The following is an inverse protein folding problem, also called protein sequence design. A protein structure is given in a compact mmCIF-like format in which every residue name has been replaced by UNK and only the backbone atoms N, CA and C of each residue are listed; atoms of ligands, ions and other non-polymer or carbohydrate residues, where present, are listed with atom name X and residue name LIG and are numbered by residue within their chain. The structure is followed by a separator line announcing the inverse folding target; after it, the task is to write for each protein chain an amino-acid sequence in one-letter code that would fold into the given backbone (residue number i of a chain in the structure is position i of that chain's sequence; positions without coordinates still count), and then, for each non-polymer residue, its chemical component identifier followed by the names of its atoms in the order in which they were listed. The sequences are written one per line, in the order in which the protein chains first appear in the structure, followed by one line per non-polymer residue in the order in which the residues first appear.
data_IF_128713200516
#
_entry.id   IF_128713200516
#
_cell.length_a   1.000
_cell.length_b   1.000
_cell.length_c   1.000
_cell.angle_alpha   90.00
_cell.angle_beta   90.00
_cell.angle_gamma   90.00
#
_symmetry.space_group_name_H-M   'P 1'
#
loop_
_entity.id
_entity.type
_entity.pdbx_description
1 polymer ?
#
# COMPACT_ATOMS: atom_id res chain seq x y z
N UNK A 1 2.43 -32.04 -24.05
CA UNK A 1 3.27 -31.71 -23.31
C UNK A 1 3.06 -29.89 -23.14
N UNK A 2 3.30 -28.84 -24.49
CA UNK A 2 3.24 -27.42 -24.57
C UNK A 2 1.94 -26.98 -24.03
N UNK A 3 0.68 -28.16 -23.96
CA UNK A 3 -0.76 -27.72 -23.73
C UNK A 3 -0.81 -27.28 -21.80
N UNK A 4 -0.13 -28.30 -21.29
CA UNK A 4 -0.22 -28.45 -19.96
C UNK A 4 0.41 -27.09 -19.27
N UNK A 5 2.20 -27.09 -19.56
CA UNK A 5 2.28 -25.41 -19.02
C UNK A 5 1.36 -23.90 -19.37
N UNK A 6 0.82 -23.96 -20.45
CA UNK A 6 0.35 -22.76 -21.20
C UNK A 6 -1.17 -23.03 -20.02
N UNK A 7 -1.69 -24.02 -19.90
CA UNK A 7 -2.96 -23.65 -18.77
C UNK A 7 -2.15 -23.53 -17.51
N UNK A 8 -1.19 -23.58 -17.25
CA UNK A 8 -0.19 -23.81 -16.15
C UNK A 8 -0.23 -22.33 -15.65
N UNK A 9 0.88 -21.65 -16.53
CA UNK A 9 0.44 -20.55 -16.43
C UNK A 9 0.02 -19.11 -16.47
N UNK A 10 -1.08 -19.62 -17.17
CA UNK A 10 -2.69 -18.84 -16.88
C UNK A 10 -3.17 -18.83 -15.74
N UNK A 11 -3.19 -19.96 -15.26
CA UNK A 11 -3.77 -20.49 -13.70
C UNK A 11 -2.85 -19.34 -12.78
N UNK A 12 -1.52 -19.52 -13.04
CA UNK A 12 -0.56 -18.78 -12.00
C UNK A 12 -0.54 -17.12 -12.12
N UNK A 13 -1.02 -16.76 -13.44
CA UNK A 13 -1.00 -15.00 -13.72
C UNK A 13 -2.32 -15.03 -13.02
N UNK A 14 -3.44 -15.22 -12.81
CA UNK A 14 -4.77 -15.27 -11.97
C UNK A 14 -4.45 -15.29 -11.21
N UNK A 15 -4.06 -15.64 -10.28
CA UNK A 15 -3.33 -15.95 -8.79
C UNK A 15 -2.78 -14.80 -8.25
N UNK A 16 -1.50 -14.01 -8.99
CA UNK A 16 -0.55 -13.26 -9.19
C UNK A 16 -1.39 -11.87 -8.86
N UNK A 17 -2.21 -11.90 -9.48
CA UNK A 17 -3.53 -10.52 -10.05
C UNK A 17 -4.17 -10.77 -8.93
N UNK A 18 -4.72 -11.81 -8.25
CA UNK A 18 -5.55 -11.68 -7.21
C UNK A 18 -4.76 -11.24 -5.81
N UNK A 19 -3.08 -11.86 -6.08
CA UNK A 19 -2.43 -11.39 -4.42
C UNK A 19 -2.24 -10.22 -4.69
N UNK A 20 -1.65 -9.63 -6.09
CA UNK A 20 -1.65 -7.88 -6.00
C UNK A 20 -2.68 -7.23 -5.83
N UNK A 21 -4.11 -7.26 -6.44
CA UNK A 21 -5.27 -6.77 -5.88
C UNK A 21 -5.40 -6.61 -4.39
N UNK A 22 -4.95 -7.74 -3.89
CA UNK A 22 -5.17 -7.76 -1.78
C UNK A 22 -4.17 -7.23 -1.26
N UNK A 23 -2.75 -7.21 -1.91
CA UNK A 23 -1.93 -6.21 -1.68
C UNK A 23 -2.27 -4.45 -2.20
N UNK A 24 -2.49 -4.41 -2.77
CA UNK A 24 -3.43 -3.27 -3.26
C UNK A 24 -4.46 -3.02 -2.24
N UNK A 25 -5.59 -3.29 -1.89
CA UNK A 25 -6.50 -3.34 -0.93
C UNK A 25 -6.06 -2.88 0.80
N UNK A 26 -5.29 -3.74 0.90
CA UNK A 26 -4.39 -4.06 2.00
C UNK A 26 -3.55 -2.73 2.51
N UNK A 27 -2.63 -2.68 1.59
CA UNK A 27 -1.64 -1.02 1.66
C UNK A 27 -2.98 -0.08 1.50
N UNK A 28 -3.71 0.26 0.38
CA UNK A 28 -4.41 1.16 0.76
C UNK A 28 -5.85 1.46 2.04
N UNK A 29 -6.11 0.40 2.61
CA UNK A 29 -7.16 -0.11 3.08
C UNK A 29 -6.09 0.74 4.90
N UNK A 30 -4.69 0.58 4.98
CA UNK A 30 -3.74 1.05 5.78
C UNK A 30 -3.69 2.45 6.05
N UNK A 31 -3.50 3.32 4.44
CA UNK A 31 -3.50 4.50 4.23
C UNK A 31 -4.59 4.77 4.83
N UNK A 32 -5.90 4.73 4.05
CA UNK A 32 -7.26 5.06 4.56
C UNK A 32 -7.28 5.18 6.30
N UNK A 33 -7.41 4.05 7.26
CA UNK A 33 -7.19 3.82 8.33
C UNK A 33 -6.37 5.14 9.17
N UNK A 34 -5.17 5.13 8.59
CA UNK A 34 -4.07 6.56 9.41
C UNK A 34 -4.36 7.75 8.85
N UNK A 35 -5.34 8.22 7.49
CA UNK A 35 -5.85 9.24 7.25
C UNK A 35 -6.88 10.23 7.99
N UNK A 36 -7.58 8.70 8.45
CA UNK A 36 -8.98 8.96 9.26
C UNK A 36 -8.47 8.68 11.04
N UNK A 37 -7.79 8.60 11.53
CA UNK A 37 -7.68 8.88 13.20
C UNK A 37 -7.76 10.07 13.81
N UNK A 38 -7.15 10.88 12.92
CA UNK A 38 -7.31 12.32 13.77
C UNK A 38 -8.87 12.82 13.39
N UNK A 39 -9.01 13.05 12.90
CA UNK A 39 -11.05 13.42 13.20
C UNK A 39 -11.32 12.09 13.85
N UNK A 40 -10.97 11.12 14.51
CA UNK A 40 -11.54 10.14 15.37
C UNK A 40 -11.08 10.47 16.44
N UNK A 41 -9.61 10.52 16.72
CA UNK A 41 -8.78 10.30 18.06
C UNK A 41 -9.42 12.35 18.87
N UNK A 42 -9.66 13.38 17.74
CA UNK A 42 -9.97 15.09 18.11
C UNK A 42 -11.30 15.01 19.08
N UNK A 43 -11.98 13.69 19.38
CA UNK A 43 -13.05 14.03 19.59
C UNK A 43 -13.02 12.79 20.99
N UNK A 44 -11.61 12.42 21.64
CA UNK A 44 -11.35 11.49 22.45
C UNK A 44 -10.58 12.56 23.45
N UNK A 45 -10.74 12.27 24.54
CA UNK A 45 -9.32 12.53 25.80
C UNK A 45 -7.92 12.40 25.30
N UNK A 46 -7.10 12.68 25.68
CA UNK A 46 -5.70 12.64 25.48
C UNK A 46 -5.38 11.23 26.10
N UNK A 47 -5.55 10.44 26.75
CA UNK A 47 -5.26 9.19 27.51
C UNK A 47 -6.40 8.41 26.44
N UNK A 48 -7.08 8.53 26.07
CA UNK A 48 -7.95 7.46 25.34
C UNK A 48 -7.67 7.56 23.70
N UNK A 49 -7.13 8.58 23.50
CA UNK A 49 -6.79 8.79 21.99
C UNK A 49 -5.59 8.35 22.00
N UNK A 50 -4.30 8.39 23.02
CA UNK A 50 -2.76 7.69 22.95
C UNK A 50 -3.05 6.25 22.85
N UNK A 51 -4.54 5.51 23.76
CA UNK A 51 -4.20 4.09 23.72
C UNK A 51 -4.73 3.79 22.58
N UNK A 52 -6.08 4.43 21.86
CA UNK A 52 -6.37 3.79 20.69
C UNK A 52 -5.71 3.73 19.31
N UNK A 53 -4.56 4.70 19.19
CA UNK A 53 -3.69 5.39 18.72
C UNK A 53 -2.63 3.51 18.52
N UNK A 54 -1.82 3.44 19.95
CA UNK A 54 -1.38 2.64 20.02
C UNK A 54 -1.98 1.14 19.35
N UNK A 55 -3.14 0.81 19.67
CA UNK A 55 -3.90 -0.37 19.55
C UNK A 55 -4.32 -0.59 17.67
N UNK A 56 -4.07 0.58 17.19
CA UNK A 56 -3.95 1.01 15.84
C UNK A 56 -2.80 0.76 14.96
N UNK A 57 -1.46 0.37 15.95
CA UNK A 57 -0.52 0.51 15.19
C UNK A 57 0.01 -0.92 14.98
N UNK A 58 -1.31 -1.81 15.23
CA UNK A 58 -1.41 -3.41 14.29
C UNK A 58 -1.64 -3.26 12.68
N UNK A 59 -2.64 -2.11 12.13
CA UNK A 59 -2.89 -2.00 11.02
C UNK A 59 -1.62 -1.78 10.02
N UNK A 60 -0.77 -1.01 10.72
CA UNK A 60 0.69 -0.58 10.00
C UNK A 60 1.19 -1.97 9.82
N UNK A 61 1.29 -2.95 10.04
CA UNK A 61 1.30 -4.55 10.25
C UNK A 61 1.08 -5.16 8.87
N UNK A 62 -0.44 -4.61 9.20
CA UNK A 62 -1.26 -5.18 7.69
C UNK A 62 -0.93 -4.48 6.22
N UNK A 63 -0.57 -3.25 6.57
CA UNK A 63 0.06 -2.20 5.23
C UNK A 63 1.34 -2.76 4.51
N UNK A 64 2.29 -3.50 6.06
CA UNK A 64 3.97 -4.00 4.98
C UNK A 64 3.03 -5.51 4.41
N UNK A 65 2.73 -6.49 4.87
CA UNK A 65 1.86 -7.21 4.37
C UNK A 65 1.56 -7.38 2.91
N UNK A 66 0.37 -5.99 2.83
CA UNK A 66 0.24 -5.47 1.62
C UNK A 66 1.18 -5.27 0.55
N UNK A 67 2.28 -4.35 1.27
CA UNK A 67 3.35 -3.86 0.48
C UNK A 67 3.83 -4.71 0.18
N UNK A 68 4.25 -5.87 0.84
CA UNK A 68 5.01 -7.12 0.79
C UNK A 68 4.46 -8.07 -0.77
N UNK A 69 3.33 -8.25 -0.55
CA UNK A 69 2.01 -8.96 -1.58
C UNK A 69 2.20 -8.31 -2.80
N UNK A 70 1.69 -6.95 -2.65
CA UNK A 70 2.04 -5.84 -3.95
C UNK A 70 3.68 -5.79 -4.73
N UNK A 71 4.15 -5.75 -4.13
CA UNK A 71 5.79 -6.27 -4.79
C UNK A 71 6.14 -7.65 -5.25
N UNK A 72 5.58 -8.42 -4.57
CA UNK A 72 5.83 -9.54 -5.35
C UNK A 72 5.35 -10.00 -6.37
N UNK A 73 4.26 -9.89 -6.22
CA UNK A 73 3.15 -10.22 -7.57
C UNK A 73 3.13 -9.02 -8.75
N UNK A 74 3.36 -7.88 -8.11
CA UNK A 74 3.49 -7.10 -8.98
C UNK A 74 4.65 -7.01 -10.07
N UNK A 75 6.28 -7.42 -9.38
CA UNK A 75 7.01 -7.59 -10.28
C UNK A 75 7.13 -9.00 -11.16
N UNK A 76 6.61 -10.41 -10.62
CA UNK A 76 5.88 -11.36 -11.35
C UNK A 76 5.23 -10.78 -12.77
N UNK A 77 4.03 -10.04 -12.55
CA UNK A 77 3.34 -9.98 -13.23
C UNK A 77 3.64 -8.92 -14.68
N UNK A 78 4.85 -7.71 -14.13
CA UNK A 78 5.60 -7.17 -15.08
C UNK A 78 6.51 -7.72 -16.49
N UNK A 79 7.13 -9.02 -15.74
CA UNK A 79 8.13 -9.72 -16.45
C UNK A 79 7.81 -9.83 -17.96
N UNK A 80 6.55 -10.20 -18.18
CA UNK A 80 6.62 -9.97 -19.74
C UNK A 80 6.51 -9.16 -20.84
N UNK A 81 6.27 -8.11 -19.63
CA UNK A 81 6.35 -6.00 -20.21
C UNK A 81 7.73 -5.63 -19.98
N UNK A 82 8.77 -6.59 -19.67
CA UNK A 82 10.08 -5.69 -19.73
C UNK A 82 10.92 -4.75 -20.22
N UNK A 83 10.56 -5.96 -21.81
CA UNK A 83 10.95 -5.30 -22.70
C UNK A 83 10.38 -3.78 -23.36
N UNK A 84 9.21 -4.21 -22.99
CA UNK A 84 8.45 -2.79 -23.73
C UNK A 84 7.76 -1.56 -22.56
N UNK A 85 8.37 -1.86 -21.10
CA UNK A 85 7.96 -1.10 -20.52
C UNK A 85 8.06 0.75 -20.47
N UNK A 86 9.20 1.14 -21.15
CA UNK A 86 9.47 2.24 -21.22
C UNK A 86 8.21 3.02 -22.86
N UNK A 87 7.62 1.84 -23.73
CA UNK A 87 7.01 1.89 -24.43
C UNK A 87 5.68 2.39 -23.65
N UNK A 88 5.18 1.87 -22.38
CA UNK A 88 3.88 1.98 -21.88
C UNK A 88 3.92 3.29 -20.86
N UNK A 89 3.91 4.30 -20.81
CA UNK A 89 3.72 5.82 -20.37
C UNK A 89 3.00 5.29 -19.40
N UNK A 90 1.54 4.76 -19.42
CA UNK A 90 0.85 4.70 -17.90
C UNK A 90 1.52 3.21 -16.91
N UNK A 91 2.58 2.24 -17.41
CA UNK A 91 2.68 1.80 -16.87
C UNK A 91 4.04 1.71 -16.21
N UNK A 92 5.14 2.96 -16.31
CA UNK A 92 5.89 3.36 -15.90
C UNK A 92 5.34 4.46 -14.63
N UNK A 93 4.36 5.34 -14.91
CA UNK A 93 3.74 6.30 -13.58
C UNK A 93 2.94 5.01 -12.86
N UNK A 94 2.74 3.85 -13.20
CA UNK A 94 1.95 2.98 -12.05
C UNK A 94 3.54 2.56 -11.46
N UNK A 95 3.88 2.40 -11.99
CA UNK A 95 5.44 2.18 -11.18
C UNK A 95 6.08 2.85 -9.80
N UNK A 96 6.36 4.27 -10.68
CA UNK A 96 6.48 5.42 -9.93
C UNK A 96 5.51 5.73 -8.70
N UNK A 97 4.38 5.67 -8.19
CA UNK A 97 3.26 5.91 -7.82
C UNK A 97 3.01 4.61 -6.59
N UNK A 98 3.58 2.96 -6.70
CA UNK A 98 4.20 2.23 -6.00
C UNK A 98 5.19 1.89 -5.04
N UNK A 99 6.27 2.51 -6.01
CA UNK A 99 7.50 3.15 -5.47
C UNK A 99 7.10 4.23 -4.43
N UNK A 100 6.48 4.98 -4.44
CA UNK A 100 5.87 6.12 -3.50
C UNK A 100 5.41 5.21 -2.37
N UNK A 101 4.52 5.03 -2.73
CA UNK A 101 3.23 4.15 -2.02
C UNK A 101 4.23 3.89 -1.07
N UNK A 102 5.64 2.63 -1.05
CA UNK A 102 6.21 1.83 -0.71
C UNK A 102 7.41 2.77 0.41
N UNK A 103 7.63 3.71 -0.03
CA UNK A 103 8.43 4.89 0.76
C UNK A 103 7.49 5.13 1.40
N UNK A 104 5.96 5.73 1.47
CA UNK A 104 5.44 6.14 2.76
C UNK A 104 4.79 5.74 3.64
N UNK A 105 4.59 4.27 3.16
CA UNK A 105 3.91 3.34 4.39
C UNK A 105 5.31 3.11 5.23
N UNK A 106 6.44 2.96 4.62
CA UNK A 106 7.72 2.45 5.55
C UNK A 106 7.81 3.45 6.25
N UNK A 107 7.64 4.87 5.76
CA UNK A 107 8.16 6.71 6.78
C UNK A 107 6.69 5.86 7.79
N UNK A 108 5.57 5.84 7.79
CA UNK A 108 4.56 5.59 8.83
C UNK A 108 4.81 4.41 9.52
N UNK A 109 5.26 3.29 9.43
CA UNK A 109 5.89 2.00 10.53
C UNK A 109 6.92 2.67 11.03
N UNK A 110 7.93 3.46 10.75
CA UNK A 110 9.10 3.96 11.47
C UNK A 110 8.58 4.84 12.15
N UNK A 111 7.81 5.94 11.92
CA UNK A 111 7.19 6.96 12.86
C UNK A 111 6.59 6.14 13.64
N UNK A 112 5.63 4.97 13.53
CA UNK A 112 4.64 4.32 14.58
C UNK A 112 5.53 3.61 15.89
N UNK A 113 6.44 2.86 15.17
CA UNK A 113 7.93 2.28 15.84
C UNK A 113 8.66 3.55 16.81
N UNK A 114 8.82 4.77 16.40
CA UNK A 114 9.05 5.69 17.27
C UNK A 114 8.22 6.49 18.18
N UNK A 115 6.97 6.19 17.88
CA UNK A 115 5.70 6.61 18.90
C UNK A 115 5.81 6.04 19.93
N UNK A 116 5.61 4.69 19.38
CA UNK A 116 6.12 3.95 21.02
C UNK A 116 7.50 4.01 22.28
N UNK A 117 8.35 4.80 21.73
CA UNK A 117 9.29 5.02 22.47
C UNK A 117 9.34 6.32 23.08
N UNK A 118 8.44 7.37 23.63
CA UNK A 118 8.07 8.08 23.95
C UNK A 118 7.90 9.94 23.23
N UNK A 119 8.15 9.65 21.87
CA UNK A 119 7.69 10.73 21.08
C UNK A 119 6.29 10.89 20.20
N UNK A 120 5.08 10.48 21.16
CA UNK A 120 4.24 10.63 20.75
C UNK A 120 3.59 11.16 19.80
N UNK A 121 3.21 12.53 20.24
CA UNK A 121 2.42 13.30 19.16
C UNK A 121 3.16 13.69 18.22
N UNK A 122 3.99 13.81 18.14
CA UNK A 122 5.11 14.46 16.94
C UNK A 122 4.74 13.46 15.68
N UNK A 123 4.97 12.22 16.01
CA UNK A 123 4.97 11.28 15.11
C UNK A 123 3.95 10.67 14.92
N UNK A 124 2.41 10.70 15.92
CA UNK A 124 1.33 10.42 15.00
C UNK A 124 0.96 11.58 14.08
N UNK A 125 1.38 12.56 14.42
CA UNK A 125 0.96 14.12 13.08
C UNK A 125 1.66 13.45 12.12
N UNK A 126 2.48 13.01 11.98
CA UNK A 126 3.81 12.60 10.38
C UNK A 126 3.01 11.30 10.13
N UNK A 127 2.85 10.36 10.87
CA UNK A 127 2.28 9.33 10.45
C UNK A 127 0.57 9.34 9.82
N UNK A 128 -0.10 10.74 10.24
CA UNK A 128 -1.55 11.00 10.06
C UNK A 128 -1.14 11.64 8.00
N UNK A 129 -0.32 12.62 8.16
CA UNK A 129 0.15 13.08 6.87
C UNK A 129 0.94 12.32 5.89
N UNK A 130 1.59 11.20 6.39
CA UNK A 130 2.03 10.20 5.32
C UNK A 130 0.84 9.67 4.76
N UNK A 131 -0.28 9.22 5.76
CA UNK A 131 -1.28 8.17 5.74
C UNK A 131 -2.52 8.71 4.77
N UNK A 132 -2.39 10.34 4.58
CA UNK A 132 -3.36 10.57 3.61
C UNK A 132 -2.70 10.77 2.10
N UNK A 133 -1.17 10.99 2.51
CA UNK A 133 -0.33 11.06 1.13
C UNK A 133 -0.45 9.74 0.56
N UNK A 134 -0.43 8.91 1.33
CA UNK A 134 -0.47 7.08 0.90
C UNK A 134 -1.73 7.15 0.17
N UNK A 135 -3.17 7.85 0.70
CA UNK A 135 -3.97 6.86 0.67
C UNK A 135 -4.35 7.76 -1.10
N UNK A 136 -3.93 9.00 -0.99
CA UNK A 136 -3.68 9.74 -2.50
C UNK A 136 -3.47 8.57 -3.27
N UNK A 137 -1.81 8.50 -3.15
CA UNK A 137 -1.00 7.97 -3.97
C UNK A 137 -1.52 6.25 -4.04
N UNK A 138 -2.45 5.55 -3.46
CA UNK A 138 -3.09 4.65 -3.87
C UNK A 138 -4.64 4.85 -4.46
N UNK A 139 -5.08 5.73 -4.63
CA UNK A 139 -6.48 6.22 -5.49
C UNK A 139 -5.67 6.30 -6.45
N UNK A 140 -4.84 7.09 -6.87
CA UNK A 140 -4.24 7.36 -7.95
C UNK A 140 -3.47 6.01 -8.66
N UNK A 141 -3.12 5.19 -8.20
CA UNK A 141 -2.59 3.88 -8.92
C UNK A 141 -3.78 3.06 -9.51
N UNK A 142 -4.99 2.69 -8.57
CA UNK A 142 -6.24 1.99 -9.04
C UNK A 142 -6.37 3.55 -10.06
N UNK A 143 -6.43 4.43 -10.55
CA UNK A 143 -7.12 5.36 -11.39
C UNK A 143 -6.36 4.67 -12.32
N UNK A 144 -5.45 4.76 -12.48
CA UNK A 144 -4.02 4.77 -13.83
C UNK A 144 -4.17 3.19 -14.22
N UNK A 145 -4.83 2.12 -12.90
CA UNK A 145 -4.90 0.90 -13.65
C UNK A 145 -5.96 0.46 -14.53
N UNK A 146 -7.36 1.36 -13.94
CA UNK A 146 -8.25 1.10 -15.11
C UNK A 146 -8.05 1.72 -16.14
N UNK A 147 -7.23 3.16 -16.34
CA UNK A 147 -7.23 3.62 -17.55
C UNK A 147 -6.34 2.76 -18.61
N UNK A 148 -5.47 1.85 -17.89
CA UNK A 148 -5.05 0.84 -18.55
C UNK A 148 -5.80 -0.43 -19.17
N UNK A 149 -6.94 -0.27 -18.57
CA UNK A 149 -7.60 -1.26 -19.47
C UNK A 149 -9.22 -0.25 -20.62
N UNK A 150 -8.86 0.64 -20.85
CA UNK A 150 -9.38 1.11 -21.79
C UNK A 150 -8.59 1.78 -22.83
#
# INVERSE_FOLDING_TARGET
MGYIITIKNKRMKDVMMILHFIGLTMGLGTGFANAFLSSVTSKMTVNDAVNFRLQILALSKMGYLGITLLLISGVYLINPYWNSILMMPLLVIKLALVLILVILITLIGHAGSKAKVGDTEMQFKKMELFGKLALLTGVCIVVVAVLMFH
#
